data_IF_703995570975
#
_entry.id   IF_703995570975
#
_cell.length_a   1.000
_cell.length_b   1.000
_cell.length_c   1.000
_cell.angle_alpha   90.00
_cell.angle_beta   90.00
_cell.angle_gamma   90.00
#
_symmetry.space_group_name_H-M   'P 1'
#
loop_
_entity.id
_entity.type
_entity.pdbx_description
1 polymer ?
#
# COMPACT_ATOMS: atom_id res chain seq x y z
N UNK A 1 47.05 4.17 -0.12
CA UNK A 1 45.76 4.27 0.33
C UNK A 1 45.09 5.13 0.02
N UNK A 2 44.13 5.39 -0.68
CA UNK A 2 43.58 5.99 -0.99
C UNK A 2 42.58 6.84 0.17
N UNK A 3 42.64 8.49 -0.40
CA UNK A 3 42.13 9.22 0.49
C UNK A 3 40.31 8.78 0.78
N UNK A 4 39.73 8.08 -0.31
CA UNK A 4 38.79 7.99 -0.25
C UNK A 4 37.82 6.61 1.34
N UNK A 5 39.16 5.71 1.24
CA UNK A 5 38.72 4.84 2.11
C UNK A 5 39.00 5.54 3.35
N UNK A 6 39.62 6.63 3.90
CA UNK A 6 39.25 7.29 5.03
C UNK A 6 37.96 8.27 5.42
N UNK A 7 37.37 8.60 4.08
CA UNK A 7 36.07 9.69 4.49
C UNK A 7 34.64 8.64 4.41
N UNK A 8 34.81 7.17 3.89
CA UNK A 8 34.00 6.52 4.04
C UNK A 8 33.77 5.65 5.95
N UNK A 9 35.03 5.73 5.73
CA UNK A 9 35.19 5.47 7.68
C UNK A 9 34.44 6.11 8.34
N UNK A 10 34.77 7.41 8.06
CA UNK A 10 34.59 8.88 9.02
C UNK A 10 33.08 9.23 8.96
N UNK A 11 32.30 8.51 7.57
CA UNK A 11 30.90 8.75 7.53
C UNK A 11 30.12 7.71 8.27
N UNK A 12 30.75 6.50 8.21
CA UNK A 12 30.21 5.06 9.10
C UNK A 12 30.93 5.54 10.81
N UNK A 13 31.45 6.00 11.19
CA UNK A 13 31.84 6.34 12.72
C UNK A 13 30.60 7.51 13.23
N UNK A 14 30.46 8.65 11.91
CA UNK A 14 29.44 9.52 12.03
C UNK A 14 27.88 9.05 12.43
N UNK A 15 27.63 7.90 11.56
CA UNK A 15 26.48 7.20 11.62
C UNK A 15 26.00 6.36 12.60
N UNK A 16 26.73 5.83 13.19
CA UNK A 16 27.10 5.03 14.43
C UNK A 16 26.68 5.75 15.76
N UNK A 17 27.63 6.83 16.01
CA UNK A 17 27.66 7.82 17.21
C UNK A 17 26.03 8.97 16.74
N UNK A 18 25.49 9.09 15.69
CA UNK A 18 23.69 9.80 15.53
C UNK A 18 22.67 8.62 16.42
N UNK A 19 23.06 7.28 16.53
CA UNK A 19 22.22 6.44 16.24
C UNK A 19 22.63 6.01 17.94
N UNK A 20 22.99 6.64 18.86
CA UNK A 20 23.12 6.05 20.02
C UNK A 20 22.74 7.38 20.60
N UNK A 21 22.31 8.72 20.48
CA UNK A 21 21.72 9.64 21.02
C UNK A 21 20.45 10.02 21.02
N UNK A 22 19.49 8.98 20.48
CA UNK A 22 18.00 9.06 20.58
C UNK A 22 17.21 7.99 21.25
N UNK A 23 18.04 7.21 22.03
CA UNK A 23 17.79 6.30 23.31
C UNK A 23 17.24 6.80 24.71
N UNK A 24 16.42 8.10 24.83
CA UNK A 24 16.00 8.83 25.93
C UNK A 24 14.47 7.83 26.38
N UNK A 25 14.75 6.79 27.06
CA UNK A 25 13.90 6.49 27.90
C UNK A 25 12.05 6.39 27.42
N UNK A 26 11.67 5.20 26.35
CA UNK A 26 10.23 4.69 25.67
C UNK A 26 10.23 2.84 26.46
N UNK A 27 10.27 3.17 27.87
CA UNK A 27 9.85 1.50 28.55
C UNK A 27 9.02 1.67 29.61
N UNK A 28 8.19 3.29 29.96
CA UNK A 28 7.58 3.91 30.90
C UNK A 28 6.09 3.18 31.23
N UNK A 29 5.68 2.69 30.30
CA UNK A 29 4.18 2.55 29.95
C UNK A 29 4.10 0.55 30.47
N UNK A 30 4.76 -0.39 30.09
CA UNK A 30 4.31 -1.72 29.79
C UNK A 30 3.91 -2.37 31.09
N UNK A 31 4.02 -2.00 32.23
CA UNK A 31 4.19 -2.14 33.81
C UNK A 31 2.38 -1.58 33.74
N UNK A 32 1.61 -0.91 32.94
CA UNK A 32 0.82 -0.04 33.33
C UNK A 32 -0.34 -0.88 32.57
N UNK A 33 -1.56 -0.49 33.21
CA UNK A 33 -3.18 -1.31 32.95
C UNK A 33 -4.16 -0.16 32.52
N UNK A 34 -4.71 -0.20 31.29
CA UNK A 34 -5.62 0.98 30.92
C UNK A 34 -7.02 -0.27 30.77
N UNK A 35 -8.43 0.68 31.54
CA UNK A 35 -9.69 -0.15 31.33
C UNK A 35 -10.48 0.53 29.93
N UNK A 36 -10.62 0.13 29.08
CA UNK A 36 -11.51 0.93 28.23
C UNK A 36 -13.09 0.29 28.31
N UNK A 37 -14.06 1.47 28.44
CA UNK A 37 -15.11 0.99 28.40
C UNK A 37 -15.74 1.37 27.38
N UNK A 38 -16.25 0.42 26.43
CA UNK A 38 -17.13 0.85 25.17
C UNK A 38 -18.46 1.11 25.22
N UNK A 39 -18.95 2.28 24.75
CA UNK A 39 -20.72 1.66 24.56
C UNK A 39 -21.67 1.26 23.75
N UNK A 40 -21.34 0.38 22.54
CA UNK A 40 -21.11 -0.39 21.58
C UNK A 40 -20.75 -1.82 21.64
N UNK A 41 -22.08 -2.94 20.90
CA UNK A 41 -20.94 -3.74 20.44
C UNK A 41 -19.54 -3.86 20.04
N UNK A 42 -18.91 -4.90 19.97
CA UNK A 42 -17.39 -4.95 18.93
C UNK A 42 -17.49 -4.91 17.83
N UNK A 43 -18.76 -5.11 17.17
CA UNK A 43 -18.84 -5.09 15.23
C UNK A 43 -19.36 -3.71 15.23
N UNK A 44 -19.50 -2.60 16.06
CA UNK A 44 -19.66 -1.80 15.55
C UNK A 44 -18.24 -1.03 14.81
N UNK A 45 -18.57 -0.16 13.99
CA UNK A 45 -17.49 0.52 13.21
C UNK A 45 -16.17 1.41 13.59
N UNK A 46 -16.88 2.10 14.95
CA UNK A 46 -15.88 3.10 15.31
C UNK A 46 -14.83 2.26 16.23
N UNK A 47 -14.91 0.85 16.79
CA UNK A 47 -13.99 0.27 18.06
C UNK A 47 -12.83 -0.32 17.34
N UNK A 48 -12.74 -0.66 16.27
CA UNK A 48 -11.55 -1.53 15.98
C UNK A 48 -10.49 0.42 15.45
N UNK A 49 -11.20 1.23 15.15
CA UNK A 49 -10.38 2.43 14.57
C UNK A 49 -9.78 3.19 16.22
N UNK A 50 -10.79 3.25 17.31
CA UNK A 50 -10.35 3.91 18.42
C UNK A 50 -9.01 3.28 19.04
N UNK A 51 -9.50 1.47 19.58
CA UNK A 51 -8.58 0.78 19.68
C UNK A 51 -7.05 0.73 18.84
N UNK A 52 -6.79 1.11 17.85
CA UNK A 52 -6.02 1.07 17.30
C UNK A 52 -5.48 2.48 17.17
N UNK A 53 -6.04 3.42 17.03
CA UNK A 53 -5.67 4.98 17.95
C UNK A 53 -4.82 5.08 19.09
N UNK A 54 -5.78 4.42 19.95
CA UNK A 54 -4.63 4.11 21.48
C UNK A 54 -3.40 3.33 21.41
N UNK A 55 -3.48 2.28 20.67
CA UNK A 55 -2.27 1.88 20.59
C UNK A 55 -1.26 2.21 19.83
N UNK A 56 -1.57 3.07 18.94
CA UNK A 56 -0.70 4.13 18.26
C UNK A 56 -0.08 4.87 19.35
N UNK A 57 -0.76 5.33 19.91
CA UNK A 57 -0.57 6.82 21.05
C UNK A 57 0.18 6.37 22.22
N UNK A 58 0.06 4.69 22.02
CA UNK A 58 1.15 3.97 23.45
C UNK A 58 2.50 3.64 23.23
N UNK A 59 2.37 3.07 21.73
CA UNK A 59 3.31 2.89 21.17
C UNK A 59 3.11 1.19 21.15
N UNK A 60 4.76 0.54 20.64
CA UNK A 60 4.86 -1.00 20.92
C UNK A 60 5.05 -1.38 22.10
N UNK A 61 5.31 -0.50 23.33
CA UNK A 61 6.11 -0.73 25.12
C UNK A 61 4.62 -0.45 25.21
N UNK A 62 3.45 -0.66 25.16
CA UNK A 62 2.38 0.71 25.67
C UNK A 62 1.55 0.00 26.67
N UNK A 63 0.29 0.17 27.89
CA UNK A 63 0.00 -0.42 28.73
C UNK A 63 -0.30 -1.76 28.51
N UNK A 64 -1.23 -3.00 28.87
CA UNK A 64 -2.35 -3.69 28.80
C UNK A 64 -3.48 -3.25 28.82
N UNK A 65 -4.24 -3.56 27.86
CA UNK A 65 -5.68 -2.93 27.36
C UNK A 65 -6.55 -3.90 27.89
N UNK A 66 -7.46 -3.82 28.33
CA UNK A 66 -8.37 -4.61 28.85
C UNK A 66 -10.13 -3.76 28.47
N UNK A 67 -10.82 -4.16 27.63
CA UNK A 67 -12.10 -3.56 26.74
C UNK A 67 -13.42 -4.41 27.78
N UNK A 68 -14.34 -3.84 28.09
CA UNK A 68 -15.56 -4.32 28.30
C UNK A 68 -16.54 -3.30 27.36
N UNK A 69 -17.13 -4.37 26.86
CA UNK A 69 -18.64 -3.33 25.70
C UNK A 69 -19.78 -3.39 26.22
N UNK A 70 -20.60 -2.48 26.59
CA UNK A 70 -21.99 -2.50 27.43
C UNK A 70 -23.17 -3.10 26.44
N UNK A 71 -23.19 -2.79 25.01
CA UNK A 71 -23.70 -3.09 23.75
C UNK A 71 -25.12 -2.30 24.00
N UNK A 72 -24.99 -0.95 24.43
CA UNK A 72 -26.05 0.24 24.79
C UNK A 72 -26.90 0.02 23.37
N UNK A 73 -26.29 -0.26 22.41
CA UNK A 73 -27.46 0.25 20.98
C UNK A 73 -28.70 -0.96 20.79
N UNK A 74 -28.03 -2.08 21.78
CA UNK A 74 -28.81 -3.53 21.31
C UNK A 74 -29.99 -3.79 22.53
N UNK A 75 -29.02 -3.64 23.64
CA UNK A 75 -29.68 -3.44 25.31
C UNK A 75 -29.62 -2.59 25.70
N UNK A 76 -30.67 -1.39 25.72
CA UNK A 76 -30.77 0.06 26.50
C UNK A 76 -32.15 -0.12 27.75
N UNK A 77 -32.39 -1.44 28.20
CA UNK A 77 -33.65 -1.09 29.28
C UNK A 77 -32.95 -1.35 30.66
N UNK A 78 -33.53 -0.87 31.74
CA UNK A 78 -32.47 -0.71 32.76
C UNK A 78 -32.52 -1.65 34.00
N UNK A 79 -32.89 -3.16 33.25
CA UNK A 79 -32.65 -4.63 33.58
C UNK A 79 -30.89 -4.73 32.83
N UNK A 80 -30.54 -4.56 31.84
CA UNK A 80 -29.24 -4.69 31.06
C UNK A 80 -28.47 -3.62 31.88
N UNK A 81 -28.80 -2.34 32.07
CA UNK A 81 -28.10 -1.40 32.82
C UNK A 81 -27.23 -2.19 34.30
N UNK A 82 -28.37 -2.97 34.96
CA UNK A 82 -28.26 -3.13 36.25
C UNK A 82 -27.43 -4.66 35.99
N UNK A 83 -27.43 -5.33 35.24
CA UNK A 83 -26.78 -6.48 34.84
C UNK A 83 -25.59 -6.69 34.41
N UNK A 84 -25.43 -5.65 33.82
CA UNK A 84 -23.63 -4.93 32.72
C UNK A 84 -23.32 -4.06 34.32
N UNK A 85 -23.64 -3.08 35.02
CA UNK A 85 -23.09 -2.86 36.40
C UNK A 85 -22.51 -4.23 37.13
N UNK A 86 -23.29 -4.77 37.34
CA UNK A 86 -23.21 -6.30 38.46
C UNK A 86 -22.27 -6.80 38.22
N UNK A 87 -21.86 -7.39 36.76
CA UNK A 87 -21.20 -8.60 36.17
C UNK A 87 -19.73 -7.63 35.88
N UNK A 88 -19.24 -6.50 35.65
CA UNK A 88 -18.84 -4.99 35.99
C UNK A 88 -18.20 -5.56 36.91
N UNK A 89 -18.77 -5.08 38.19
CA UNK A 89 -18.36 -5.01 39.25
C UNK A 89 -17.52 -6.18 40.04
N UNK A 90 -18.26 -7.51 39.96
CA UNK A 90 -17.88 -8.60 40.09
C UNK A 90 -16.00 -8.96 39.08
N UNK A 91 -16.29 -8.40 37.99
CA UNK A 91 -14.89 -8.37 37.06
C UNK A 91 -13.71 -7.75 37.70
N UNK A 92 -14.47 -6.23 38.22
CA UNK A 92 -13.32 -5.52 38.45
C UNK A 92 -12.53 -5.91 40.31
N UNK A 93 -13.79 -6.92 40.99
CA UNK A 93 -13.15 -7.13 42.06
C UNK A 93 -12.23 -8.45 42.11
N UNK A 94 -12.16 -9.10 40.69
CA UNK A 94 -11.55 -10.37 41.15
C UNK A 94 -9.83 -9.77 40.00
N UNK A 95 -9.25 -8.67 39.42
CA UNK A 95 -8.24 -8.63 39.04
C UNK A 95 -7.75 -7.13 39.71
N UNK A 96 -6.39 -6.64 39.17
CA UNK A 96 -5.59 -6.28 39.81
C UNK A 96 -6.22 -4.25 39.44
N UNK A 97 -6.36 -3.76 40.14
CA UNK A 97 -6.50 -2.26 39.81
C UNK A 97 -5.76 -1.52 37.87
N UNK A 98 -6.98 -0.82 37.69
CA UNK A 98 -6.53 0.01 36.62
C UNK A 98 -5.70 1.33 37.19
N UNK A 99 -4.78 1.62 36.21
CA UNK A 99 -3.97 3.24 36.31
C UNK A 99 -4.82 4.12 35.90
N UNK A 100 -5.37 3.77 34.88
CA UNK A 100 -6.10 4.77 33.79
C UNK A 100 -7.49 3.92 33.16
N UNK A 101 -8.63 4.84 33.13
CA UNK A 101 -9.92 4.16 32.92
C UNK A 101 -9.99 5.27 31.64
N UNK A 102 -10.40 4.47 30.20
CA UNK A 102 -11.00 5.56 28.75
C UNK A 102 -12.64 4.96 28.63
N UNK A 103 -13.21 6.02 28.72
CA UNK A 103 -14.56 6.01 27.98
C UNK A 103 -14.64 5.67 26.43
N UNK A 104 -15.49 5.41 25.83
CA UNK A 104 -15.46 5.95 24.78
C UNK A 104 -16.85 5.98 24.38
N UNK A 105 -17.61 6.62 24.07
CA UNK A 105 -18.82 7.62 23.20
C UNK A 105 -19.78 7.88 24.58
N UNK A 106 -21.09 8.45 24.68
CA UNK A 106 -21.93 8.72 25.60
C UNK A 106 -22.13 8.45 26.62
N UNK A 107 -22.67 6.99 26.70
CA UNK A 107 -23.07 5.95 27.37
C UNK A 107 -21.95 5.19 28.21
N UNK A 108 -20.73 5.08 27.95
CA UNK A 108 -19.70 4.98 28.33
C UNK A 108 -19.46 6.63 29.44
N UNK A 109 -19.41 7.46 29.29
CA UNK A 109 -18.71 8.66 30.09
C UNK A 109 -20.03 8.41 31.11
N UNK A 110 -21.60 8.18 30.66
CA UNK A 110 -22.88 8.60 31.59
C UNK A 110 -22.43 7.84 32.17
N UNK A 111 -22.52 5.73 32.34
CA UNK A 111 -22.33 5.26 33.06
C UNK A 111 -21.44 5.45 33.93
N UNK A 112 -19.72 5.71 33.61
CA UNK A 112 -18.69 6.69 34.54
C UNK A 112 -18.79 7.09 35.67
N UNK A 113 -19.58 8.67 35.06
CA UNK A 113 -19.96 9.19 35.95
C UNK A 113 -21.43 8.92 36.92
N UNK A 114 -21.84 7.92 36.94
CA UNK A 114 -23.22 7.75 37.59
C UNK A 114 -22.23 6.45 38.74
N UNK A 115 -21.65 5.75 38.15
CA UNK A 115 -20.86 4.48 38.84
C UNK A 115 -19.54 4.51 39.00
N UNK A 116 -18.45 5.32 38.10
CA UNK A 116 -17.06 4.92 38.31
C UNK A 116 -16.18 5.24 39.66
N UNK A 117 -17.12 6.04 40.49
CA UNK A 117 -16.37 6.33 42.11
C UNK A 117 -16.61 4.72 42.83
N UNK A 118 -17.73 4.04 42.66
CA UNK A 118 -17.59 2.60 43.01
C UNK A 118 -17.00 2.31 42.50
N UNK A 119 -17.05 1.71 41.26
CA UNK A 119 -15.84 0.71 40.70
C UNK A 119 -14.56 1.16 40.69
N UNK A 120 -13.88 1.93 40.48
CA UNK A 120 -12.74 2.17 40.04
C UNK A 120 -11.96 3.45 41.19
N UNK A 121 -13.16 3.71 42.13
CA UNK A 121 -12.20 4.29 43.47
C UNK A 121 -11.24 5.83 43.44
N UNK A 122 -11.48 6.31 42.23
CA UNK A 122 -10.71 7.48 41.89
C UNK A 122 -9.56 7.33 40.98
N UNK A 123 -9.65 6.32 40.24
CA UNK A 123 -8.72 6.19 38.94
C UNK A 123 -8.92 7.33 37.69
N UNK A 124 -8.21 7.95 37.37
CA UNK A 124 -8.53 8.89 36.44
C UNK A 124 -8.89 8.35 35.33
N UNK A 125 -9.70 9.47 34.28
CA UNK A 125 -11.18 8.73 33.49
C UNK A 125 -10.99 10.20 32.10
N UNK A 126 -10.11 9.26 31.12
CA UNK A 126 -10.00 10.07 29.71
C UNK A 126 -10.96 9.59 28.89
N UNK A 127 -11.95 10.45 28.52
CA UNK A 127 -13.62 10.01 27.76
C UNK A 127 -12.80 10.51 26.20
N UNK A 128 -13.56 10.02 25.12
CA UNK A 128 -13.62 10.02 23.84
C UNK A 128 -15.03 9.74 23.35
N UNK A 129 -15.10 10.29 22.09
CA UNK A 129 -16.62 10.22 21.07
C UNK A 129 -17.97 10.87 21.96
N UNK A 130 -18.01 11.58 22.79
CA UNK A 130 -18.83 12.63 23.29
C UNK A 130 -19.38 13.27 22.44
N UNK A 131 -20.44 13.11 21.75
CA UNK A 131 -21.82 14.30 20.78
C UNK A 131 -21.98 15.22 21.53
N UNK A 132 -22.59 14.99 22.94
CA UNK A 132 -23.01 15.99 23.73
C UNK A 132 -21.74 16.82 24.61
N UNK A 133 -21.45 18.30 23.54
CA UNK A 133 -20.48 18.54 23.61
C UNK A 133 -20.93 19.70 25.55
N UNK A 134 -22.06 20.32 25.83
CA UNK A 134 -22.21 21.01 26.87
C UNK A 134 -21.50 19.62 28.65
N UNK A 135 -21.83 18.30 28.39
CA UNK A 135 -21.51 17.39 29.06
C UNK A 135 -20.52 17.16 29.04
N UNK A 136 -19.34 16.59 27.92
CA UNK A 136 -18.05 16.87 28.05
C UNK A 136 -17.39 17.99 28.28
N UNK A 137 -17.58 19.15 28.37
CA UNK A 137 -16.87 20.23 28.43
C UNK A 137 -17.26 20.50 29.94
N UNK A 138 -18.19 20.30 30.40
CA UNK A 138 -18.35 20.08 32.16
C UNK A 138 -17.78 19.70 32.53
N UNK A 139 -16.93 18.62 31.91
CA UNK A 139 -15.74 17.68 32.95
C UNK A 139 -14.75 18.57 33.05
N UNK A 140 -14.22 19.51 32.16
CA UNK A 140 -13.12 20.52 32.68
C UNK A 140 -12.97 20.79 34.38
N UNK A 141 -14.34 20.61 34.92
CA UNK A 141 -14.26 21.09 36.24
C UNK A 141 -14.12 20.00 37.54
N UNK A 142 -14.51 18.81 36.75
CA UNK A 142 -14.22 17.20 37.30
C UNK A 142 -12.28 16.89 37.65
N UNK A 143 -12.13 17.19 38.78
CA UNK A 143 -10.65 16.74 39.15
C UNK A 143 -10.05 15.93 38.59
N UNK A 144 -10.76 14.24 38.16
CA UNK A 144 -10.59 13.24 37.96
C UNK A 144 -11.08 12.81 36.31
N UNK A 145 -11.60 13.90 35.72
CA UNK A 145 -11.79 13.67 34.45
C UNK A 145 -11.70 14.34 33.41
N UNK A 146 -11.08 14.07 32.00
CA UNK A 146 -10.30 15.23 30.99
C UNK A 146 -11.14 13.92 30.03
N UNK A 147 -10.51 14.45 28.54
CA UNK A 147 -11.10 13.88 27.20
C UNK A 147 -11.06 14.56 25.97
N UNK A 148 -11.81 13.97 24.98
CA UNK A 148 -11.50 14.53 23.78
C UNK A 148 -13.19 14.36 23.06
N UNK A 149 -13.76 15.94 22.99
CA UNK A 149 -15.14 16.16 22.34
C UNK A 149 -15.14 15.41 21.10
N UNK A 150 -16.19 14.85 20.79
CA UNK A 150 -16.64 14.62 19.36
C UNK A 150 -17.60 15.75 18.65
N UNK A 151 -17.17 16.73 18.59
CA UNK A 151 -17.54 17.57 17.42
C UNK A 151 -18.07 17.08 16.07
N UNK A 152 -18.87 17.65 15.26
CA UNK A 152 -19.15 17.19 14.21
C UNK A 152 -18.80 18.68 13.10
N UNK A 153 -17.46 18.86 12.31
CA UNK A 153 -17.46 19.80 11.44
C UNK A 153 -18.51 20.24 10.39
N UNK A 154 -19.67 20.22 10.44
CA UNK A 154 -21.31 21.00 10.03
C UNK A 154 -20.95 22.15 9.23
N UNK A 155 -19.95 22.74 10.12
CA UNK A 155 -20.23 24.37 9.57
C UNK A 155 -19.35 24.63 8.12
N UNK A 156 -17.80 23.86 8.69
CA UNK A 156 -16.41 24.03 7.51
C UNK A 156 -17.22 22.88 6.54
N UNK A 157 -17.53 21.59 6.78
CA UNK A 157 -18.08 21.07 5.43
C UNK A 157 -19.22 21.60 4.65
N UNK A 158 -20.18 22.04 4.82
CA UNK A 158 -20.87 23.54 4.72
C UNK A 158 -20.00 24.22 3.79
N UNK A 159 -19.28 25.02 4.21
CA UNK A 159 -18.32 26.22 3.61
C UNK A 159 -17.23 25.32 2.57
N UNK A 160 -16.88 23.64 2.95
CA UNK A 160 -16.35 23.32 2.11
C UNK A 160 -16.84 22.80 0.52
N UNK A 161 -17.93 22.47 1.08
CA UNK A 161 -18.71 21.99 -0.26
C UNK A 161 -19.00 22.83 -1.32
N UNK A 162 -19.21 24.32 -0.87
CA UNK A 162 -19.70 25.21 -1.29
C UNK A 162 -18.37 26.22 -1.85
N UNK A 163 -17.27 26.22 -1.61
CA UNK A 163 -16.35 26.43 -2.16
C UNK A 163 -15.66 24.83 -3.54
N UNK A 164 -16.08 24.08 -3.46
CA UNK A 164 -15.30 22.65 -4.11
C UNK A 164 -16.57 22.50 -5.38
N UNK A 165 -17.69 23.32 -5.13
CA UNK A 165 -18.92 23.17 -6.21
C UNK A 165 -19.69 24.04 -5.90
N UNK A 166 -19.13 25.43 -6.19
CA UNK A 166 -20.07 26.58 -6.71
C UNK A 166 -20.82 26.61 -7.60
N UNK A 167 -20.75 25.55 -8.92
CA UNK A 167 -22.27 25.51 -9.65
C UNK A 167 -23.30 24.61 -8.94
N UNK A 168 -23.20 24.25 -8.21
CA UNK A 168 -24.37 23.16 -7.17
C UNK A 168 -24.82 24.16 -6.16
N UNK A 169 -26.02 24.49 -6.60
CA UNK A 169 -26.50 25.88 -5.82
C UNK A 169 -28.02 24.99 -4.25
N UNK A 170 -27.83 23.58 -4.56
CA UNK A 170 -29.25 22.91 -4.14
C UNK A 170 -28.55 22.03 -3.17
N UNK A 171 -28.35 22.22 -1.75
CA UNK A 171 -28.10 20.97 -0.45
C UNK A 171 -29.28 20.48 -0.02
N UNK A 172 -29.22 18.74 -0.16
CA UNK A 172 -30.34 18.20 0.17
C UNK A 172 -29.55 17.37 1.27
N UNK A 173 -30.16 17.68 2.34
CA UNK A 173 -29.63 16.83 3.75
C UNK A 173 -30.87 15.23 4.04
N UNK A 174 -29.93 14.28 3.97
CA UNK A 174 -30.43 12.94 4.19
C UNK A 174 -30.19 12.86 5.38
N UNK A 175 -31.90 11.90 6.35
CA UNK A 175 -31.37 11.65 8.09
C UNK A 175 -32.69 10.78 7.80
N UNK A 176 -32.69 10.31 9.13
CA UNK A 176 -33.45 9.41 9.86
C UNK A 176 -34.10 9.99 10.92
N UNK A 177 -35.45 9.29 11.52
CA UNK A 177 -36.27 9.55 12.68
C UNK A 177 -34.94 8.88 13.93
N UNK A 178 -34.31 8.74 13.96
CA UNK A 178 -32.95 8.67 14.83
C UNK A 178 -32.97 9.80 15.84
N UNK A 179 -32.85 9.62 17.00
CA UNK A 179 -32.66 10.49 18.11
C UNK A 179 -30.89 11.48 17.73
N UNK A 180 -30.13 11.01 17.58
CA UNK A 180 -28.66 11.16 17.12
C UNK A 180 -29.29 12.26 15.83
N UNK A 181 -29.52 11.84 14.84
CA UNK A 181 -29.52 12.21 13.41
C UNK A 181 -30.98 13.34 13.88
N UNK A 182 -31.75 13.45 14.55
CA UNK A 182 -32.78 14.42 14.51
C UNK A 182 -31.55 15.57 15.51
N UNK A 183 -31.54 15.34 16.38
CA UNK A 183 -30.02 16.17 16.75
C UNK A 183 -29.10 16.91 16.32
N UNK A 184 -28.90 16.13 15.17
CA UNK A 184 -27.68 16.47 14.23
C UNK A 184 -28.24 17.68 13.26
N UNK A 185 -29.72 17.06 12.83
CA UNK A 185 -30.39 18.04 11.75
C UNK A 185 -30.07 19.46 12.36
N UNK A 186 -31.00 19.91 13.63
CA UNK A 186 -31.09 20.80 14.20
C UNK A 186 -29.80 21.74 14.09
N UNK A 187 -29.10 21.28 14.60
CA UNK A 187 -27.42 21.68 14.71
C UNK A 187 -27.10 21.93 13.13
N UNK A 188 -27.34 21.28 12.08
CA UNK A 188 -27.04 22.27 10.94
C UNK A 188 -27.92 22.95 10.30
N UNK A 189 -29.43 22.96 10.81
CA UNK A 189 -30.39 24.00 10.42
C UNK A 189 -29.88 25.39 11.35
N UNK A 190 -29.24 25.00 11.90
CA UNK A 190 -29.20 26.35 13.39
C UNK A 190 -28.31 26.84 12.50
N UNK A 191 -27.22 25.90 11.90
CA UNK A 191 -25.60 26.42 11.26
C UNK A 191 -26.15 27.42 9.70
N UNK A 192 -26.52 26.58 9.49
CA UNK A 192 -27.49 26.69 8.18
C UNK A 192 -28.44 28.58 7.42
N UNK A 193 -28.94 28.35 8.52
CA UNK A 193 -29.50 29.28 8.67
C UNK A 193 -28.67 30.91 8.63
N UNK A 194 -27.86 31.33 9.25
CA UNK A 194 -26.47 32.81 8.82
C UNK A 194 -25.84 32.11 8.00
N UNK A 195 -25.64 31.31 7.05
CA UNK A 195 -24.57 31.10 6.62
C UNK A 195 -25.47 31.24 4.71
N UNK A 196 -24.35 31.69 3.89
CA UNK A 196 -25.03 31.60 2.60
C UNK A 196 -25.58 30.46 1.83
N UNK A 197 -25.07 29.55 2.24
CA UNK A 197 -25.74 28.30 1.84
C UNK A 197 -27.06 27.23 2.60
N UNK A 198 -27.98 27.84 1.64
CA UNK A 198 -29.41 27.24 2.11
C UNK A 198 -29.69 25.81 2.08
N UNK A 199 -29.94 24.88 3.62
CA UNK A 199 -30.46 23.74 2.69
C UNK A 199 -31.60 23.91 1.90
N UNK A 200 -31.71 22.99 0.92
CA UNK A 200 -32.70 23.01 -0.15
C UNK A 200 -34.45 22.08 0.25
N UNK A 201 -33.58 20.99 0.76
CA UNK A 201 -34.31 20.11 1.11
C UNK A 201 -33.89 19.43 2.11
N UNK A 202 -34.69 18.64 3.31
CA UNK A 202 -34.46 17.42 3.98
C UNK A 202 -35.00 16.37 3.67
N UNK A 203 -34.37 15.37 2.80
CA UNK A 203 -34.88 14.13 2.70
C UNK A 203 -34.66 12.96 3.19
N UNK A 204 -36.05 12.86 4.52
CA UNK A 204 -35.91 12.38 5.65
C UNK A 204 -36.68 10.68 5.90
N UNK A 205 -36.01 9.72 5.93
CA UNK A 205 -36.58 8.88 6.42
C UNK A 205 -37.28 8.24 7.45
N UNK A 206 -37.69 9.27 8.33
CA UNK A 206 -38.81 9.18 9.20
C UNK A 206 -40.21 9.42 8.68
N UNK A 207 -40.11 10.04 7.41
CA UNK A 207 -41.15 10.56 6.70
C UNK A 207 -41.58 9.33 5.46
N UNK A 208 -40.18 8.73 4.86
CA UNK A 208 -40.27 7.94 3.45
C UNK A 208 -39.82 6.29 3.88
N UNK A 209 -40.33 5.74 2.98
CA UNK A 209 -39.76 4.38 2.92
C UNK A 209 -38.69 4.16 2.39
N UNK A 210 -37.74 3.17 2.11
CA UNK A 210 -36.37 3.00 1.42
C UNK A 210 -36.83 2.64 -0.05
N UNK A 211 -37.81 2.56 -0.82
CA UNK A 211 -39.07 2.79 -2.03
C UNK A 211 -39.06 4.45 -2.39
N UNK A 212 -39.50 4.97 -1.47
CA UNK A 212 -39.98 6.40 -1.78
C UNK A 212 -38.49 7.30 -1.94
N UNK A 213 -37.56 6.72 -0.77
CA UNK A 213 -36.19 7.32 -0.70
C UNK A 213 -35.51 7.26 -2.04
N UNK A 214 -35.33 5.92 -2.41
CA UNK A 214 -34.59 5.69 -3.64
C UNK A 214 -34.92 6.34 -4.75
N UNK A 215 -36.76 6.75 -5.05
CA UNK A 215 -37.07 7.18 -6.43
C UNK A 215 -36.72 8.69 -6.29
N UNK A 216 -36.96 9.24 -4.72
CA UNK A 216 -36.50 10.47 -4.64
C UNK A 216 -34.94 11.23 -5.01
N UNK A 217 -33.94 10.34 -4.60
CA UNK A 217 -32.80 10.36 -4.54
C UNK A 217 -31.95 10.47 -6.15
N UNK A 218 -33.25 9.29 -7.11
CA UNK A 218 -32.75 9.81 -8.24
C UNK A 218 -33.27 10.78 -9.20
N UNK A 219 -34.36 11.43 -9.04
CA UNK A 219 -34.97 12.74 -8.93
C UNK A 219 -34.02 13.87 -8.44
N UNK A 220 -32.91 13.73 -8.16
CA UNK A 220 -31.70 14.81 -7.78
C UNK A 220 -30.82 14.96 -9.06
N UNK A 221 -30.86 16.42 -9.82
CA UNK A 221 -30.39 16.68 -10.62
C UNK A 221 -28.88 17.47 -10.77
N UNK A 222 -28.34 17.44 -11.75
CA UNK A 222 -26.57 18.36 -11.46
C UNK A 222 -26.57 19.24 -10.90
N UNK A 223 -27.40 20.58 -10.28
CA UNK A 223 -27.66 21.18 -9.36
C UNK A 223 -27.08 21.24 -8.01
N UNK A 224 -27.80 19.67 -7.61
CA UNK A 224 -27.94 19.13 -6.19
C UNK A 224 -26.63 18.80 -5.22
N UNK A 225 -26.51 18.95 -4.66
CA UNK A 225 -25.29 17.99 -3.84
C UNK A 225 -26.14 17.44 -2.40
N UNK A 226 -25.77 16.13 -1.97
CA UNK A 226 -26.30 15.51 -0.97
C UNK A 226 -25.43 15.42 0.61
N UNK A 227 -25.76 16.01 1.33
CA UNK A 227 -24.81 15.61 2.70
C UNK A 227 -25.96 14.69 3.80
N UNK A 228 -25.11 13.59 3.61
CA UNK A 228 -25.31 12.36 4.72
C UNK A 228 -25.21 12.64 6.19
N UNK A 229 -26.12 12.59 6.92
CA UNK A 229 -26.54 12.97 8.29
C UNK A 229 -26.52 11.40 8.62
N UNK A 230 -27.78 10.76 8.67
CA UNK A 230 -28.17 9.16 9.32
C UNK A 230 -29.27 8.85 8.51
N UNK A 231 -28.98 7.26 8.03
CA UNK A 231 -29.68 6.61 7.26
C UNK A 231 -29.63 4.92 7.65
N UNK A 232 -30.20 4.94 8.83
CA UNK A 232 -31.22 3.26 9.24
C UNK A 232 -31.95 2.56 9.40
N UNK A 233 -33.06 3.57 9.46
CA UNK A 233 -34.53 3.34 9.06
C UNK A 233 -35.45 4.29 8.64
N UNK A 234 -35.89 3.28 8.07
CA UNK A 234 -37.50 3.92 7.44
C UNK A 234 -38.48 4.12 8.11
N UNK A 235 -39.64 4.85 8.02
CA UNK A 235 -40.83 5.33 8.28
C UNK A 235 -41.37 4.17 8.24
N UNK A 236 -41.64 2.62 7.55
CA UNK A 236 -42.23 1.42 7.66
C UNK A 236 -41.32 0.51 8.66
N UNK A 237 -40.43 0.99 9.47
CA UNK A 237 -39.56 0.45 10.85
C UNK A 237 -38.03 -0.34 10.18
N UNK A 238 -38.02 -0.82 8.59
CA UNK A 238 -37.03 -1.17 8.18
C UNK A 238 -35.68 -0.70 8.20
N UNK A 239 -34.97 -1.79 9.01
CA UNK A 239 -33.53 -1.26 9.22
C UNK A 239 -32.41 -1.71 8.24
N UNK A 240 -31.59 -0.72 8.25
CA UNK A 240 -30.79 -1.20 6.78
C UNK A 240 -29.03 -0.91 7.68
N UNK A 241 -28.00 -1.90 7.51
CA UNK A 241 -26.72 -1.29 7.96
C UNK A 241 -26.09 0.28 7.63
N UNK A 242 -25.24 0.42 8.00
CA UNK A 242 -24.71 1.66 7.07
C UNK A 242 -24.62 1.88 5.71
N UNK A 243 -23.60 0.33 4.99
CA UNK A 243 -23.04 0.07 4.27
C UNK A 243 -24.22 -0.33 3.06
N UNK A 244 -25.28 -1.06 3.59
CA UNK A 244 -26.13 -1.12 2.48
C UNK A 244 -27.40 0.09 2.44
N UNK A 245 -27.24 1.30 3.48
CA UNK A 245 -28.30 2.16 2.71
C UNK A 245 -27.32 3.10 2.72
N UNK A 246 -25.65 2.92 2.59
CA UNK A 246 -24.78 4.01 1.72
C UNK A 246 -25.14 3.08 0.09
N UNK A 247 -24.84 1.70 -0.32
CA UNK A 247 -24.80 1.42 -1.22
C UNK A 247 -26.17 1.90 -2.38
N UNK A 248 -27.05 2.24 -1.65
CA UNK A 248 -28.39 2.41 -2.01
C UNK A 248 -28.53 3.45 -2.35
N UNK A 249 -27.85 4.43 -1.61
CA UNK A 249 -27.81 5.86 -2.04
C UNK A 249 -26.73 6.37 -3.11
N UNK A 250 -25.88 5.83 -3.24
CA UNK A 250 -24.61 6.02 -4.31
C UNK A 250 -24.81 5.53 -5.56
N UNK A 251 -26.09 4.25 -5.46
CA UNK A 251 -26.33 3.67 -6.67
C UNK A 251 -27.86 4.25 -7.20
N UNK A 252 -28.55 5.14 -6.80
CA UNK A 252 -29.43 6.19 -6.96
C UNK A 252 -29.31 7.82 -7.17
N UNK A 253 -28.11 8.32 -6.14
CA UNK A 253 -28.10 9.56 -6.23
C UNK A 253 -26.61 9.88 -7.74
N UNK A 254 -27.24 10.65 -8.63
CA UNK A 254 -26.49 11.27 -9.47
C UNK A 254 -25.27 12.05 -8.86
N UNK A 255 -26.27 12.82 -7.67
CA UNK A 255 -25.46 14.08 -7.08
C UNK A 255 -23.92 13.07 -6.26
N UNK A 256 -23.16 14.46 -6.01
CA UNK A 256 -21.91 14.13 -4.92
C UNK A 256 -22.64 13.82 -3.64
N UNK A 257 -22.40 12.46 -2.78
CA UNK A 257 -22.33 12.81 -1.13
C UNK A 257 -21.66 12.89 -0.78
N UNK A 258 -21.54 13.76 0.08
CA UNK A 258 -20.59 14.20 1.45
C UNK A 258 -21.61 14.01 2.68
N UNK A 259 -20.05 13.91 3.73
CA UNK A 259 -20.33 13.13 4.92
C UNK A 259 -20.02 13.44 6.16
N UNK A 260 -20.10 13.08 7.15
CA UNK A 260 -19.24 14.20 8.82
C UNK A 260 -18.55 13.42 9.11
N UNK A 261 -18.27 12.02 8.61
CA UNK A 261 -17.48 10.92 9.69
C UNK A 261 -16.80 10.11 8.50
N UNK A 262 -15.48 9.54 9.00
CA UNK A 262 -14.75 8.64 8.05
C UNK A 262 -15.19 7.41 7.33
N UNK A 263 -16.42 6.59 7.82
CA UNK A 263 -16.65 6.27 7.23
C UNK A 263 -17.54 6.36 6.44
N UNK A 264 -17.69 5.13 5.04
CA UNK A 264 -18.00 5.52 3.46
C UNK A 264 -16.96 5.96 2.66
N UNK A 265 -15.90 6.68 3.26
CA UNK A 265 -14.78 6.61 2.30
C UNK A 265 -13.92 5.38 1.85
N UNK A 266 -13.86 5.00 0.27
CA UNK A 266 -14.66 3.32 -0.30
C UNK A 266 -14.84 2.98 -0.64
N UNK A 267 -16.00 3.55 -0.65
CA UNK A 267 -17.46 3.29 -0.60
C UNK A 267 -18.87 4.23 -1.18
N UNK A 268 -18.32 5.35 -2.00
CA UNK A 268 -18.79 6.10 -3.19
C UNK A 268 -18.98 7.55 -2.63
N UNK A 269 -19.00 8.12 -1.18
CA UNK A 269 -18.52 9.37 -1.02
C UNK A 269 -17.33 9.99 -1.36
N UNK A 270 -17.72 11.70 -1.45
CA UNK A 270 -16.99 12.34 -2.13
C UNK A 270 -16.09 12.70 -1.10
N UNK A 271 -16.40 12.40 0.44
CA UNK A 271 -15.62 13.35 1.56
C UNK A 271 -15.91 13.93 2.36
N UNK A 272 -15.33 15.05 3.21
CA UNK A 272 -15.67 16.02 3.97
C UNK A 272 -14.49 16.58 5.19
N UNK A 273 -15.02 17.21 5.80
CA UNK A 273 -13.95 17.48 7.11
C UNK A 273 -14.28 15.97 8.53
N UNK A 274 -13.92 15.43 8.45
CA UNK A 274 -14.16 13.97 8.89
C UNK A 274 -14.28 13.76 10.06
N UNK A 275 -14.89 13.25 10.88
CA UNK A 275 -14.50 12.87 12.25
C UNK A 275 -13.73 11.62 12.40
N UNK A 276 -12.74 11.56 12.62
CA UNK A 276 -11.80 10.55 12.79
C UNK A 276 -11.48 9.57 13.77
N UNK A 277 -12.35 8.76 13.88
CA UNK A 277 -12.07 7.94 15.20
C UNK A 277 -10.99 7.47 15.79
N UNK A 278 -9.61 6.78 14.74
CA UNK A 278 -8.94 6.76 14.94
C UNK A 278 -8.09 7.40 15.55
N UNK A 279 -7.69 9.01 14.84
CA UNK A 279 -7.18 10.19 15.96
C UNK A 279 -8.22 10.47 16.75
N UNK A 280 -9.56 10.42 17.21
CA UNK A 280 -9.88 10.25 18.47
C UNK A 280 -9.32 9.32 19.60
N UNK A 281 -9.66 7.99 19.15
CA UNK A 281 -8.48 7.24 19.97
C UNK A 281 -7.24 7.73 20.19
N UNK A 282 -6.22 8.13 19.38
CA UNK A 282 -4.82 8.54 19.18
C UNK A 282 -4.93 9.78 20.60
N UNK A 283 -5.62 10.60 19.93
CA UNK A 283 -5.57 11.95 20.89
C UNK A 283 -5.73 11.89 22.64
N UNK A 284 -6.80 10.80 22.72
CA UNK A 284 -7.35 10.63 24.37
C UNK A 284 -6.25 8.87 24.71
N UNK A 285 -5.39 8.47 23.68
CA UNK A 285 -4.25 7.58 24.09
C UNK A 285 -3.40 8.68 24.46
N UNK A 286 -2.72 9.61 23.94
CA UNK A 286 -2.02 10.07 24.25
C UNK A 286 -2.03 11.05 25.63
N UNK A 287 -3.38 11.47 25.78
CA UNK A 287 -3.69 12.69 27.37
C UNK A 287 -3.63 10.96 28.07
N UNK A 288 -4.11 10.13 28.27
CA UNK A 288 -4.58 8.63 29.07
C UNK A 288 -2.48 8.45 29.79
N UNK A 289 -1.36 8.43 28.18
CA UNK A 289 0.09 8.28 28.34
C UNK A 289 0.32 9.41 29.30
N UNK A 290 0.04 10.86 29.19
CA UNK A 290 0.55 12.02 30.20
C UNK A 290 0.07 11.51 31.34
N UNK A 291 -1.38 11.31 31.92
CA UNK A 291 -1.49 10.71 33.06
C UNK A 291 -0.60 9.49 33.43
N UNK A 292 -0.40 8.04 32.48
CA UNK A 292 0.14 7.37 33.10
C UNK A 292 1.50 7.67 33.57
N UNK A 293 2.00 8.70 32.85
CA UNK A 293 3.76 8.97 33.44
C UNK A 293 3.57 10.44 34.33
N UNK A 294 2.26 10.76 35.29
CA UNK A 294 2.29 11.30 36.79
C UNK A 294 1.51 12.65 36.03
N UNK A 295 1.59 13.03 35.25
CA UNK A 295 0.74 13.96 35.22
C UNK A 295 -0.63 14.39 35.96
N UNK A 296 -1.11 15.27 36.32
CA UNK A 296 -2.25 15.92 37.04
C UNK A 296 -3.24 16.20 35.95
N UNK A 297 -4.63 15.36 36.26
CA UNK A 297 -5.76 15.32 35.50
C UNK A 297 -6.18 16.94 35.15
N UNK A 298 -6.10 17.69 36.79
CA UNK A 298 -6.99 18.73 36.68
C UNK A 298 -6.07 19.88 35.21
N UNK A 299 -4.89 19.45 35.72
CA UNK A 299 -3.81 20.32 34.63
C UNK A 299 -4.20 20.01 32.91
N UNK A 300 -5.15 19.32 32.76
CA UNK A 300 -5.30 18.71 31.00
C UNK A 300 -6.66 19.12 30.71
N UNK A 301 -7.08 19.98 30.29
CA UNK A 301 -8.09 20.32 29.67
C UNK A 301 -8.92 19.68 29.05
N UNK A 302 -9.92 19.64 28.72
CA UNK A 302 -10.98 18.85 27.96
C UNK A 302 -10.56 19.32 26.18
N UNK A 303 -9.84 18.84 25.36
CA UNK A 303 -9.86 19.23 24.09
C UNK A 303 -11.14 19.45 23.78
N UNK A 304 -11.55 20.70 23.70
CA UNK A 304 -12.42 20.99 22.86
C UNK A 304 -13.22 20.90 20.64
N UNK A 305 -11.85 20.92 20.62
CA UNK A 305 -12.00 20.73 19.12
C UNK A 305 -11.78 19.44 18.82
N UNK A 306 -12.72 18.56 18.33
CA UNK A 306 -12.24 17.68 17.83
C UNK A 306 -11.20 17.54 16.50
N UNK A 307 -10.29 16.63 16.44
CA UNK A 307 -9.14 16.26 15.76
C UNK A 307 -10.01 15.79 14.26
N UNK A 308 -10.60 16.65 13.67
CA UNK A 308 -11.35 15.78 12.91
C UNK A 308 -10.59 16.72 11.13
N UNK A 309 -10.36 15.44 10.76
CA UNK A 309 -9.46 15.18 9.42
C UNK A 309 -10.31 15.74 7.99
N UNK A 310 -9.19 17.22 6.81
CA UNK A 310 -10.08 17.05 5.39
C UNK A 310 -9.80 15.67 4.91
N UNK A 311 -10.79 14.70 4.66
CA UNK A 311 -10.56 13.59 4.03
C UNK A 311 -11.69 13.15 2.99
N UNK A 312 -10.91 12.95 1.63
CA UNK A 312 -11.55 12.91 0.51
C UNK A 312 -11.16 11.44 -0.70
N UNK A 313 -12.64 11.16 -1.32
CA UNK A 313 -11.84 9.65 -2.24
C UNK A 313 -11.61 9.98 -3.12
N UNK A 314 -10.39 9.63 -4.01
CA UNK A 314 -10.12 10.29 -5.48
C UNK A 314 -11.19 9.99 -6.14
N UNK A 315 -11.47 8.49 -6.24
CA UNK A 315 -12.43 8.45 -7.39
C UNK A 315 -13.71 9.24 -6.97
N UNK A 316 -14.36 9.33 -6.29
CA UNK A 316 -15.44 10.23 -6.26
C UNK A 316 -15.23 11.83 -6.86
N UNK A 317 -14.12 12.20 -6.01
CA UNK A 317 -13.34 13.28 -6.83
C UNK A 317 -13.16 13.70 -8.39
N UNK A 318 -12.66 12.51 -9.13
CA UNK A 318 -12.95 12.52 -10.40
C UNK A 318 -14.30 12.24 -11.23
N UNK A 319 -15.42 11.53 -10.26
CA UNK A 319 -16.68 10.93 -10.48
C UNK A 319 -17.06 12.56 -10.51
N UNK A 320 -17.07 13.26 -9.68
CA UNK A 320 -17.89 14.88 -9.89
C UNK A 320 -17.16 16.31 -9.92
N UNK A 321 -15.85 15.97 -11.02
CA UNK A 321 -14.90 16.80 -11.32
C UNK A 321 -14.67 17.76 -10.50
N UNK A 322 -14.07 17.05 -8.95
CA UNK A 322 -13.08 18.21 -8.35
C UNK A 322 -12.22 18.30 -8.04
N UNK A 323 -11.94 19.18 -8.52
CA UNK A 323 -9.81 19.89 -8.51
C UNK A 323 -9.54 19.54 -7.67
N UNK A 324 -9.00 18.43 -7.69
CA UNK A 324 -7.45 17.77 -5.83
C UNK A 324 -6.57 19.37 -5.16
N UNK A 325 -6.44 20.33 -6.12
CA UNK A 325 -5.94 21.40 -6.03
C UNK A 325 -6.39 22.61 -5.18
N UNK A 326 -7.66 22.53 -4.91
CA UNK A 326 -8.98 23.11 -4.71
C UNK A 326 -9.23 22.93 -2.81
N UNK A 327 -8.83 21.42 -2.92
CA UNK A 327 -8.85 20.75 -1.56
C UNK A 327 -8.22 21.98 -0.05
N UNK A 328 -8.30 21.27 1.01
CA UNK A 328 -7.40 22.39 1.99
C UNK A 328 -6.04 21.84 2.01
N UNK A 329 -4.87 22.37 1.98
CA UNK A 329 -3.80 21.69 2.13
C UNK A 329 -3.15 20.53 2.66
N UNK A 330 -3.76 20.55 4.28
CA UNK A 330 -4.50 19.63 4.94
C UNK A 330 -4.73 18.42 4.61
N UNK A 331 -5.37 18.17 3.37
CA UNK A 331 -6.41 17.41 2.70
C UNK A 331 -5.91 16.02 2.59
N UNK A 332 -6.36 15.20 3.43
CA UNK A 332 -5.87 13.40 2.79
C UNK A 332 -6.37 13.15 1.64
N UNK A 333 -5.90 13.01 0.69
CA UNK A 333 -6.74 12.06 -0.83
C UNK A 333 -6.76 10.55 -0.57
N UNK A 334 -7.75 10.12 -0.14
CA UNK A 334 -7.00 8.47 -0.23
C UNK A 334 -7.90 8.01 -1.53
N UNK A 335 -7.36 6.39 -1.69
CA UNK A 335 -7.63 5.52 -3.08
C UNK A 335 -7.25 6.64 -4.84
N UNK A 336 -5.71 7.14 -4.24
CA UNK A 336 -5.59 7.72 -5.82
C UNK A 336 -4.71 6.67 -6.13
N UNK A 337 -4.97 6.33 -7.59
CA UNK A 337 -4.12 5.44 -8.48
C UNK A 337 -2.90 5.93 -8.06
N UNK A 338 -1.92 4.96 -7.55
CA UNK A 338 -0.25 5.30 -7.47
C UNK A 338 0.30 4.98 -9.12
N UNK A 339 0.14 6.31 -9.52
CA UNK A 339 0.86 6.19 -11.17
C UNK A 339 2.38 5.67 -10.80
N UNK A 340 2.48 3.89 -11.72
CA UNK A 340 3.30 3.20 -11.52
C UNK A 340 4.36 3.72 -12.35
N UNK A 341 4.25 4.64 -13.39
CA UNK A 341 5.29 5.55 -13.80
C UNK A 341 5.53 6.74 -12.92
N UNK A 342 5.09 7.19 -12.09
CA UNK A 342 5.72 8.28 -11.09
C UNK A 342 6.72 7.74 -9.74
N UNK A 343 6.22 6.39 -9.53
CA UNK A 343 7.14 5.65 -8.84
C UNK A 343 8.42 5.14 -9.34
N UNK A 344 7.94 4.28 -10.40
CA UNK A 344 9.45 3.39 -11.36
C UNK A 344 9.63 3.72 -11.77
N UNK A 345 9.62 5.36 -12.64
CA UNK A 345 10.16 5.34 -14.02
C UNK A 345 11.68 5.45 -14.01
N UNK A 346 12.49 5.36 -13.36
CA UNK A 346 13.35 4.84 -13.32
C UNK A 346 14.02 3.63 -13.22
N UNK A 347 13.36 2.56 -12.58
CA UNK A 347 13.13 1.33 -12.87
C UNK A 347 13.07 0.68 -13.83
N UNK A 348 11.68 1.22 -14.59
CA UNK A 348 10.98 0.97 -15.65
C UNK A 348 12.17 1.24 -16.90
N UNK A 349 12.99 2.31 -16.74
CA UNK A 349 14.14 3.43 -17.77
C UNK A 349 15.08 2.19 -17.76
N UNK A 350 15.67 1.30 -16.33
CA UNK A 350 16.65 0.82 -16.19
C UNK A 350 16.65 -0.71 -16.87
N UNK A 351 15.52 -0.89 -16.83
CA UNK A 351 14.68 -2.30 -17.61
C UNK A 351 14.71 -2.25 -19.06
N UNK A 352 14.17 -1.00 -19.45
CA UNK A 352 14.01 -0.57 -21.09
C UNK A 352 15.64 -0.54 -21.32
N UNK A 353 16.84 0.00 -20.62
CA UNK A 353 17.83 -0.08 -21.37
C UNK A 353 18.93 -1.14 -21.23
N UNK A 354 18.41 -2.00 -20.33
CA UNK A 354 18.86 -3.86 -19.92
C UNK A 354 18.09 -4.38 -21.41
N UNK A 355 16.85 -4.31 -21.45
CA UNK A 355 16.43 -5.08 -22.68
C UNK A 355 16.93 -4.42 -24.33
N UNK A 356 16.97 -3.45 -24.27
CA UNK A 356 18.05 -2.53 -25.29
C UNK A 356 19.36 -3.03 -26.02
N UNK A 357 19.73 -2.78 -24.88
CA UNK A 357 21.68 -3.52 -24.27
C UNK A 357 21.64 -5.26 -24.98
N UNK A 358 20.39 -6.30 -24.39
CA UNK A 358 20.51 -7.15 -24.59
C UNK A 358 20.15 -7.35 -26.32
N UNK A 359 18.94 -6.47 -26.80
CA UNK A 359 18.68 -6.88 -28.12
C UNK A 359 19.77 -6.38 -28.89
N UNK A 360 20.57 -5.22 -29.12
CA UNK A 360 21.93 -4.91 -29.42
C UNK A 360 22.67 -6.08 -29.56
N UNK A 361 22.83 -6.17 -28.29
CA UNK A 361 24.06 -7.51 -28.14
C UNK A 361 23.31 -8.79 -28.83
N UNK A 362 22.44 -9.41 -28.95
CA UNK A 362 21.30 -9.89 -29.76
C UNK A 362 21.74 -10.05 -31.12
N UNK A 363 21.13 -8.76 -31.67
CA UNK A 363 21.60 -8.94 -32.86
C UNK A 363 23.11 -8.62 -33.60
N UNK A 364 24.34 -8.22 -32.51
CA UNK A 364 25.61 -8.32 -32.87
C UNK A 364 25.74 -9.65 -33.01
N UNK A 365 25.60 -10.39 -31.77
CA UNK A 365 25.77 -12.23 -31.95
C UNK A 365 25.44 -12.58 -33.06
N UNK A 366 24.11 -12.85 -34.01
CA UNK A 366 23.42 -13.15 -34.66
C UNK A 366 24.38 -12.45 -36.20
N UNK A 367 24.25 -11.00 -36.29
CA UNK A 367 25.65 -10.94 -37.39
C UNK A 367 26.83 -11.66 -37.00
N UNK A 368 27.64 -11.72 -36.28
CA UNK A 368 28.81 -12.63 -36.12
C UNK A 368 28.45 -14.25 -36.60
N UNK A 369 27.22 -14.98 -36.10
CA UNK A 369 26.78 -16.28 -36.38
C UNK A 369 27.04 -16.31 -38.21
N UNK A 370 26.29 -15.54 -38.77
CA UNK A 370 25.92 -15.45 -40.40
C UNK A 370 27.29 -15.25 -41.08
N UNK A 371 27.80 -14.14 -40.42
CA UNK A 371 29.62 -14.22 -40.69
C UNK A 371 30.13 -15.46 -41.09
N UNK A 372 30.50 -16.08 -39.88
CA UNK A 372 30.91 -17.42 -39.30
C UNK A 372 30.62 -18.60 -40.23
N UNK A 373 28.78 -18.57 -40.35
CA UNK A 373 28.78 -19.91 -41.60
C UNK A 373 29.36 -19.49 -42.94
N UNK A 374 28.98 -18.49 -43.37
CA UNK A 374 29.32 -17.88 -44.58
C UNK A 374 30.85 -18.63 -44.63
N UNK A 375 31.97 -17.41 -43.89
CA UNK A 375 33.02 -17.58 -44.21
C UNK A 375 33.67 -19.33 -44.31
N UNK A 376 32.81 -20.16 -43.10
CA UNK A 376 32.60 -21.36 -43.26
C UNK A 376 32.76 -22.67 -44.38
N UNK A 377 31.46 -22.08 -45.14
CA UNK A 377 30.66 -22.34 -46.32
C UNK A 377 31.91 -21.82 -47.63
N UNK A 378 32.14 -20.84 -47.50
CA UNK A 378 33.18 -20.54 -48.44
C UNK A 378 34.58 -21.43 -48.82
N UNK A 379 35.05 -21.47 -47.36
CA UNK A 379 36.15 -22.47 -47.00
C UNK A 379 35.87 -23.93 -47.59
N UNK A 380 34.78 -24.32 -47.36
CA UNK A 380 34.36 -25.98 -47.57
C UNK A 380 34.51 -25.59 -49.12
N UNK A 381 33.51 -24.51 -49.89
CA UNK A 381 33.44 -24.51 -51.44
C UNK A 381 34.81 -24.60 -52.07
N UNK A 382 35.81 -23.93 -51.63
CA UNK A 382 37.24 -23.34 -51.96
C UNK A 382 37.70 -24.99 -51.99
N UNK A 383 38.08 -25.28 -50.48
CA UNK A 383 38.66 -27.03 -50.16
C UNK A 383 38.46 -28.30 -50.56
N UNK A 384 36.63 -28.27 -51.50
CA UNK A 384 36.18 -29.04 -51.79
C UNK A 384 36.74 -28.95 -53.52
N UNK A 385 37.23 -27.53 -54.12
CA UNK A 385 37.25 -27.53 -55.50
C UNK A 385 38.49 -28.35 -55.53
N UNK A 386 39.53 -27.47 -54.68
CA UNK A 386 40.86 -28.28 -54.48
C UNK A 386 41.11 -29.18 -54.58
N UNK A 387 40.09 -29.83 -54.07
CA UNK A 387 40.36 -31.65 -53.70
C UNK A 387 40.44 -32.19 -54.77
N UNK A 388 38.73 -31.62 -55.71
CA UNK A 388 38.83 -32.31 -56.97
C UNK A 388 39.41 -31.98 -57.85
N UNK A 389 40.09 -30.56 -57.88
CA UNK A 389 41.56 -30.52 -58.32
C UNK A 389 42.11 -31.46 -59.05
N UNK A 390 42.59 -31.95 -58.02
CA UNK A 390 43.81 -32.68 -57.26
C UNK A 390 43.38 -33.95 -58.06
N UNK A 391 42.16 -34.40 -57.60
CA UNK A 391 42.33 -35.84 -58.00
C UNK A 391 41.40 -36.38 -59.46
N UNK A 392 41.33 -35.19 -60.19
CA UNK A 392 41.07 -34.95 -61.70
C UNK A 392 42.64 -35.39 -62.62
N UNK A 393 43.54 -34.50 -62.02
CA UNK A 393 44.44 -34.67 -62.74
C UNK A 393 44.76 -35.59 -63.03
N UNK A 394 45.27 -36.15 -64.72
CA UNK A 394 46.01 -37.38 -64.97
C UNK A 394 47.47 -37.48 -64.20
N UNK A 395 47.88 -36.57 -63.19
CA UNK A 395 48.89 -36.91 -63.09
C UNK A 395 49.46 -37.72 -61.80
N UNK A 396 50.14 -37.95 -61.37
CA UNK A 396 50.78 -38.36 -59.49
C UNK A 396 50.77 -37.13 -58.95
N UNK A 397 50.22 -36.71 -57.87
CA UNK A 397 50.51 -35.46 -57.35
C UNK A 397 50.72 -36.13 -55.67
N UNK A 398 51.49 -35.92 -55.22
CA UNK A 398 52.25 -36.22 -53.77
C UNK A 398 52.73 -34.88 -53.12
N UNK A 399 52.24 -34.93 -51.67
CA UNK A 399 53.05 -34.25 -50.85
C UNK A 399 53.90 -34.94 -49.82
N UNK A 400 55.27 -34.77 -50.09
CA UNK A 400 55.98 -35.35 -48.35
C UNK A 400 56.49 -33.73 -47.46
N UNK A 401 56.77 -34.34 -46.24
CA UNK A 401 57.46 -33.40 -45.50
C UNK A 401 59.19 -33.89 -45.47
N UNK A 402 59.76 -33.40 -44.97
CA UNK A 402 61.31 -33.19 -44.89
C UNK A 402 61.79 -34.84 -44.65
N UNK A 403 61.18 -35.53 -43.85
CA UNK A 403 61.46 -36.38 -43.16
C UNK A 403 61.66 -37.56 -44.33
N UNK A 404 60.40 -37.27 -45.36
CA UNK A 404 59.61 -38.26 -46.38
C UNK A 404 58.04 -39.02 -46.05
N UNK A 405 57.71 -38.28 -45.12
CA UNK A 405 56.54 -38.55 -44.73
C UNK A 405 55.43 -38.18 -45.68
N UNK A 406 54.56 -39.07 -46.19
CA UNK A 406 53.18 -38.05 -46.74
C UNK A 406 52.51 -37.54 -46.37
N UNK A 407 52.30 -36.38 -46.79
CA UNK A 407 50.81 -35.37 -46.44
C UNK A 407 49.78 -35.42 -47.14
N UNK A 408 49.85 -35.27 -48.60
CA UNK A 408 48.75 -35.80 -48.91
C UNK A 408 48.48 -36.19 -50.36
N UNK A 409 48.56 -36.86 -51.00
CA UNK A 409 48.35 -37.65 -52.43
C UNK A 409 47.02 -37.21 -53.22
N UNK A 410 47.33 -37.59 -54.73
CA UNK A 410 45.95 -37.32 -55.42
C UNK A 410 45.22 -39.13 -55.44
N UNK A 411 44.16 -38.87 -55.97
CA UNK A 411 43.79 -40.20 -56.53
C UNK A 411 44.72 -41.52 -57.57
N UNK A 412 45.08 -40.25 -58.57
CA UNK A 412 46.02 -41.30 -59.20
C UNK A 412 47.45 -41.79 -58.18
N UNK A 413 48.15 -41.18 -57.87
CA UNK A 413 48.92 -41.45 -56.89
C UNK A 413 48.63 -42.95 -55.90
N UNK A 414 47.23 -42.39 -55.74
CA UNK A 414 46.67 -44.04 -54.16
C UNK A 414 47.00 -45.18 -55.19
N UNK A 415 46.72 -45.34 -56.72
CA UNK A 415 46.70 -46.58 -57.37
C UNK A 415 48.23 -46.85 -58.01
N UNK A 416 49.35 -46.05 -57.45
CA UNK A 416 50.52 -46.23 -57.74
C UNK A 416 50.59 -47.65 -56.69
N UNK A 417 49.97 -47.08 -55.40
CA UNK A 417 50.68 -47.99 -54.04
C UNK A 417 49.36 -49.22 -53.77
N UNK A 418 48.12 -48.55 -54.76
CA UNK A 418 46.95 -49.27 -54.31
C UNK A 418 46.31 -49.33 -53.15
N UNK A 419 46.71 -48.17 -52.43
CA UNK A 419 46.28 -47.88 -50.96
C UNK A 419 45.43 -46.57 -51.12
N UNK A 420 44.57 -46.30 -49.95
CA UNK A 420 43.83 -44.77 -49.95
C UNK A 420 45.04 -43.95 -49.52
N UNK A 421 44.98 -42.45 -49.65
CA UNK A 421 45.58 -40.91 -49.06
C UNK A 421 45.47 -41.37 -47.90
N UNK A 422 44.02 -42.10 -47.40
CA UNK A 422 44.52 -41.87 -45.54
C UNK A 422 45.30 -42.84 -45.31
N UNK A 423 45.44 -44.47 -45.94
CA UNK A 423 46.55 -45.28 -45.23
C UNK A 423 47.91 -44.76 -45.92
N UNK A 424 48.28 -43.68 -46.75
CA UNK A 424 49.57 -43.57 -47.55
C UNK A 424 49.99 -42.14 -46.79
N UNK A 425 48.76 -41.17 -46.41
CA UNK A 425 49.39 -40.13 -44.98
C UNK A 425 49.94 -40.43 -43.49
N UNK A 426 51.25 -39.83 -43.48
CA UNK A 426 51.60 -40.36 -42.28
C UNK A 426 52.48 -41.38 -42.54
N UNK A 427 52.79 -42.13 -43.16
CA UNK A 427 53.91 -43.40 -44.04
C UNK A 427 54.91 -42.84 -44.74
N UNK A 428 55.90 -43.55 -45.14
CA UNK A 428 56.97 -43.35 -45.89
C UNK A 428 56.54 -44.21 -47.05
N UNK A 429 57.73 -44.12 -48.33
CA UNK A 429 57.96 -44.92 -49.03
C UNK A 429 58.20 -46.79 -48.52
N UNK A 430 59.55 -46.70 -47.65
CA UNK A 430 59.34 -47.76 -46.89
C UNK A 430 58.20 -48.98 -46.44
N UNK A 431 57.39 -48.33 -46.33
CA UNK A 431 55.77 -48.99 -45.88
C UNK A 431 55.23 -49.36 -46.85
N UNK A 432 55.53 -49.13 -48.16
CA UNK A 432 54.71 -49.60 -49.82
C UNK A 432 55.74 -50.33 -50.23
N UNK A 433 57.06 -49.99 -50.63
CA UNK A 433 57.72 -50.51 -52.21
C UNK A 433 58.80 -51.27 -51.09
N UNK A 434 59.64 -52.38 -51.68
CA UNK A 434 60.66 -52.63 -51.05
C UNK A 434 61.84 -52.05 -50.64
N UNK A 435 62.54 -52.16 -50.04
CA UNK A 435 63.84 -51.43 -49.41
C UNK A 435 64.59 -50.41 -50.48
N UNK A 436 65.52 -51.38 -51.17
CA UNK A 436 66.00 -50.63 -52.83
C UNK A 436 65.40 -49.60 -53.64
N UNK A 437 63.85 -49.62 -53.71
CA UNK A 437 62.90 -48.94 -54.42
C UNK A 437 62.68 -47.51 -53.29
N UNK A 438 62.73 -47.76 -52.33
CA UNK A 438 62.36 -46.69 -51.23
C UNK A 438 62.95 -45.52 -51.35
N UNK A 439 64.62 -46.39 -51.05
CA UNK A 439 66.03 -45.56 -51.14
C UNK A 439 65.82 -45.02 -52.38
N UNK A 440 65.70 -45.34 -53.29
CA UNK A 440 65.54 -44.95 -54.64
C UNK A 440 64.57 -43.47 -55.12
N UNK A 441 63.37 -43.95 -54.13
CA UNK A 441 62.68 -42.62 -54.19
C UNK A 441 62.71 -41.76 -53.32
N UNK A 442 63.89 -42.23 -51.94
CA UNK A 442 63.95 -40.91 -50.93
C UNK A 442 64.75 -40.37 -51.64
N UNK A 443 65.75 -41.04 -52.44
CA UNK A 443 67.04 -40.17 -53.21
C UNK A 443 66.85 -38.99 -54.23
N UNK A 444 65.50 -39.72 -55.09
CA UNK A 444 64.92 -38.05 -56.12
C UNK A 444 64.43 -37.35 -54.92
N UNK A 445 63.80 -37.69 -53.94
CA UNK A 445 62.86 -36.38 -53.16
C UNK A 445 64.06 -35.44 -52.44
N UNK A 446 65.49 -36.30 -51.99
CA UNK A 446 66.20 -35.33 -51.72
C UNK A 446 66.87 -34.45 -52.95
N UNK A 447 67.45 -34.80 -54.05
CA UNK A 447 67.71 -34.41 -55.08
C UNK A 447 66.43 -32.99 -55.58
N UNK A 448 65.13 -33.39 -55.83
CA UNK A 448 64.65 -32.41 -55.47
C UNK A 448 64.41 -31.34 -54.59
N UNK A 449 64.67 -31.49 -53.65
CA UNK A 449 64.58 -30.71 -52.53
C UNK A 449 66.14 -29.37 -53.00
N UNK A 450 67.33 -30.21 -53.32
CA UNK A 450 68.27 -29.25 -53.59
C UNK A 450 68.23 -28.72 -54.88
N UNK A 451 67.32 -29.10 -55.35
CA UNK A 451 66.79 -28.22 -56.75
C UNK A 451 65.63 -26.85 -56.88
N UNK A 452 65.03 -27.46 -55.29
CA UNK A 452 63.82 -26.08 -55.48
C UNK A 452 62.70 -26.28 -56.01
N UNK A 453 62.59 -27.73 -57.05
CA UNK A 453 61.26 -27.71 -58.02
C UNK A 453 61.15 -29.23 -57.57
N UNK A 454 60.10 -30.01 -58.67
CA UNK A 454 59.27 -31.68 -58.44
C UNK A 454 60.04 -32.78 -58.74
N UNK A 455 59.68 -33.08 -58.04
CA UNK A 455 60.55 -34.22 -58.47
C UNK A 455 60.67 -34.90 -59.40
#
# INVERSE_FOLDING_TARGET
MSKVGLMLGLLGLLLSSLSLAGQGTNSDLADKRVFVLYAYHPSFPTSPRILAGLREAFGPEGPQIDVEYMDSKRLYDDTSRANFLRTLAYKLSRRDPYDVVVTADDNALDFMLAHGAQLFSGVPTVFLGVNDIPKALAQDLNPNVTGVVEASSIAETLQLIRKLQPARTHLNVVVDGTTSGQADLQTLLGLARPSAFAVTEVISLAELSWHDFSRRLNALGDGDAVLLLSAYRDRDGVSKSFGESLALMIDNARAPVFHLWQHGLGDGIVGGILVNHREQGRQAGLIAARILRGADVSSIPVLARSPNVPMFDYRALRRFDIDVRSLPPDAQVLFEPHSVWKHYRYEIGAVAALLGGFLVLSIYLARQNVVRTRMARDLREKTGFLRLLMDTLPDMVWMKDTNGVYLSCNRRFEMLFGATEKEIVGRTDFDFVGHDLAEFFRDNDRLAIEKGGPC
#
